data_IF_556434020932
#
_entry.id   IF_556434020932
#
_cell.length_a   1.000
_cell.length_b   1.000
_cell.length_c   1.000
_cell.angle_alpha   90.00
_cell.angle_beta   90.00
_cell.angle_gamma   90.00
#
_symmetry.space_group_name_H-M   'P 1'
#
loop_
_entity.id
_entity.type
_entity.pdbx_description
1 polymer ?
#
# COMPACT_ATOMS: atom_id res chain seq x y z
N UNK A 1 6.47 2.29 -2.29
CA UNK A 1 5.45 1.93 -2.60
C UNK A 1 5.03 2.10 -3.93
N UNK A 2 5.18 3.73 -4.79
CA UNK A 2 5.12 3.89 -5.96
C UNK A 2 5.94 3.66 -6.88
N UNK A 3 7.71 3.62 -6.17
CA UNK A 3 8.54 2.86 -6.69
C UNK A 3 8.62 1.50 -7.03
N UNK A 4 7.96 0.72 -6.02
CA UNK A 4 7.63 -0.22 -6.44
C UNK A 4 6.49 -0.32 -7.41
N UNK A 5 5.65 0.11 -7.84
CA UNK A 5 4.44 -0.36 -8.62
C UNK A 5 5.19 -0.22 -9.90
N UNK A 6 6.25 1.10 -10.19
CA UNK A 6 7.02 1.29 -11.29
C UNK A 6 8.34 0.18 -11.67
N UNK A 7 8.87 -0.36 -10.56
CA UNK A 7 9.97 -1.47 -10.72
C UNK A 7 9.20 -2.83 -10.81
N UNK A 8 8.14 -3.16 -10.40
CA UNK A 8 7.73 -4.70 -10.83
C UNK A 8 6.29 -4.91 -11.30
N UNK A 9 5.02 -4.16 -10.98
CA UNK A 9 3.80 -3.85 -11.24
C UNK A 9 3.96 -3.43 -13.02
N UNK A 10 4.50 -2.48 -13.46
CA UNK A 10 4.13 -1.55 -14.66
C UNK A 10 5.23 -2.46 -15.68
N UNK A 11 6.15 -3.39 -15.39
CA UNK A 11 7.08 -4.01 -15.94
C UNK A 11 6.49 -4.93 -16.91
N UNK A 12 6.07 -5.82 -16.23
CA UNK A 12 4.38 -7.10 -16.47
C UNK A 12 2.94 -6.52 -16.71
N UNK A 13 2.74 -5.51 -16.84
CA UNK A 13 1.76 -4.97 -17.24
C UNK A 13 1.09 -4.20 -17.65
N UNK A 14 0.52 -4.53 -19.46
CA UNK A 14 0.24 -3.15 -20.23
C UNK A 14 -0.79 -2.52 -19.68
N UNK A 15 -0.89 -1.03 -19.90
CA UNK A 15 -1.31 -0.23 -19.26
C UNK A 15 -1.08 -0.31 -17.88
N UNK A 16 -0.41 -0.18 -17.10
CA UNK A 16 0.23 0.43 -15.73
C UNK A 16 -0.73 1.00 -15.19
N UNK A 17 -1.83 0.74 -14.04
CA UNK A 17 -2.43 1.83 -13.10
C UNK A 17 -2.07 1.12 -11.82
N UNK A 18 -1.85 2.72 -11.20
CA UNK A 18 -1.84 2.81 -9.87
C UNK A 18 -3.01 3.78 -9.22
N UNK A 19 -4.01 3.28 -8.45
CA UNK A 19 -4.70 4.10 -7.62
C UNK A 19 -4.41 4.15 -6.42
N UNK A 20 -4.78 5.79 -6.58
CA UNK A 20 -4.16 6.36 -4.81
C UNK A 20 -5.03 7.02 -4.22
N UNK A 21 -5.82 6.10 -3.32
CA UNK A 21 -7.04 7.11 -2.65
C UNK A 21 -6.90 7.90 -1.12
N UNK A 22 -7.66 8.74 -0.57
CA UNK A 22 -8.06 8.86 0.30
C UNK A 22 -9.31 9.21 0.76
N UNK A 23 -9.76 8.78 1.73
CA UNK A 23 -11.47 9.04 2.31
C UNK A 23 -11.40 8.62 3.78
N UNK A 24 -12.83 9.69 4.52
CA UNK A 24 -13.24 9.03 5.87
C UNK A 24 -13.93 7.76 5.94
N UNK A 25 -13.62 7.25 7.10
CA UNK A 25 -14.41 6.14 7.10
C UNK A 25 -14.54 6.03 8.82
N UNK A 26 -16.04 5.61 9.35
CA UNK A 26 -15.65 6.10 10.73
C UNK A 26 -14.61 6.74 11.49
N UNK A 27 -14.92 8.21 11.03
CA UNK A 27 -14.13 9.54 11.99
C UNK A 27 -13.20 8.68 11.57
N UNK A 28 -12.05 8.17 10.74
CA UNK A 28 -10.57 7.75 10.45
C UNK A 28 -10.47 7.98 9.23
N UNK A 29 -9.25 8.09 8.49
CA UNK A 29 -8.31 8.48 7.69
C UNK A 29 -8.21 7.13 6.92
N UNK A 30 -9.06 6.76 5.72
CA UNK A 30 -8.45 5.69 4.99
C UNK A 30 -7.52 6.71 4.05
N UNK A 31 -6.07 6.11 3.73
CA UNK A 31 -4.94 6.14 2.87
C UNK A 31 -4.72 4.98 2.12
N UNK A 32 -5.19 4.35 0.87
CA UNK A 32 -5.35 3.61 0.06
C UNK A 32 -4.68 3.28 -1.11
N UNK A 33 -3.83 3.10 -1.43
CA UNK A 33 -3.07 2.64 -2.78
C UNK A 33 -2.77 1.27 -2.93
N UNK A 34 -2.91 1.12 -4.49
CA UNK A 34 -2.92 -0.06 -4.94
C UNK A 34 -2.63 0.41 -6.58
N UNK A 35 -1.44 -0.78 -7.17
CA UNK A 35 -1.23 -1.24 -8.65
C UNK A 35 -1.99 -2.07 -9.33
N UNK A 36 -2.13 -2.49 -10.33
CA UNK A 36 -2.87 -3.77 -11.28
C UNK A 36 -1.88 -4.37 -11.54
N UNK A 37 -0.52 -4.49 -11.05
CA UNK A 37 0.22 -5.63 -11.28
C UNK A 37 0.08 -6.98 -11.37
N UNK A 38 0.85 -8.17 -11.25
CA UNK A 38 1.25 -9.44 -10.47
C UNK A 38 0.85 -9.63 -9.11
N UNK A 39 0.86 -8.49 -8.27
CA UNK A 39 0.97 -8.84 -7.12
C UNK A 39 1.84 -9.18 -6.43
N UNK A 40 1.80 -9.89 -5.28
CA UNK A 40 3.02 -10.41 -4.91
C UNK A 40 3.06 -11.79 -4.85
N UNK A 41 4.47 -12.73 -4.68
CA UNK A 41 3.66 -14.35 -4.78
C UNK A 41 3.25 -14.95 -3.33
N UNK A 42 2.01 -15.99 -4.00
CA UNK A 42 1.77 -16.80 -2.67
C UNK A 42 2.75 -17.07 -1.21
N UNK A 43 4.04 -17.16 -1.33
CA UNK A 43 5.40 -17.49 -0.29
C UNK A 43 6.09 -16.26 -0.63
N UNK A 44 5.45 -14.99 -0.57
CA UNK A 44 6.33 -13.74 0.08
C UNK A 44 5.04 -13.07 1.44
N UNK A 45 6.28 -12.95 1.88
CA UNK A 45 5.82 -12.64 3.58
C UNK A 45 5.94 -11.06 3.45
N UNK A 46 4.89 -9.94 3.00
CA UNK A 46 5.29 -8.54 3.45
C UNK A 46 5.75 -8.05 4.63
N UNK A 47 5.14 -8.98 5.69
CA UNK A 47 5.28 -8.38 6.84
C UNK A 47 6.94 -8.49 7.47
N UNK A 48 7.27 -9.41 6.84
CA UNK A 48 9.02 -9.80 7.28
C UNK A 48 9.69 -9.80 6.21
N UNK A 49 9.33 -8.95 5.24
CA UNK A 49 10.30 -8.48 3.66
C UNK A 49 10.96 -7.38 4.30
N UNK A 50 12.08 -7.70 3.96
CA UNK A 50 13.42 -6.77 4.42
C UNK A 50 13.77 -5.87 3.01
N UNK A 51 12.80 -5.76 1.86
CA UNK A 51 13.13 -4.59 1.00
C UNK A 51 12.67 -3.73 1.73
N UNK A 52 13.57 -2.18 0.94
CA UNK A 52 13.46 -0.75 1.77
C UNK A 52 11.60 -0.87 1.27
N UNK A 53 10.71 -0.94 0.70
CA UNK A 53 9.49 -0.46 -0.02
C UNK A 53 8.54 -1.11 0.96
N UNK A 54 8.83 -2.08 1.38
CA UNK A 54 8.05 -2.93 2.83
C UNK A 54 8.54 -2.15 4.16
N UNK A 55 9.78 -1.89 4.49
CA UNK A 55 9.84 -0.96 5.57
C UNK A 55 9.58 0.42 5.56
N UNK A 56 9.23 1.14 4.49
CA UNK A 56 8.98 2.21 4.27
C UNK A 56 7.67 2.37 4.56
N UNK A 57 6.39 1.86 4.06
CA UNK A 57 5.05 1.28 4.55
C UNK A 57 4.71 0.78 6.31
N UNK A 58 5.65 0.19 6.56
CA UNK A 58 5.68 -0.21 7.62
C UNK A 58 6.15 1.16 8.68
N UNK A 59 6.99 1.74 8.64
CA UNK A 59 7.69 2.67 9.18
C UNK A 59 6.12 3.96 9.18
N UNK A 60 5.85 3.96 8.12
CA UNK A 60 4.83 5.22 7.61
C UNK A 60 3.61 5.25 8.63
N UNK A 61 3.15 3.61 8.81
CA UNK A 61 1.95 3.10 9.52
C UNK A 61 2.36 3.38 11.18
N UNK A 62 3.61 3.09 11.36
CA UNK A 62 4.21 3.05 13.02
C UNK A 62 4.03 4.45 13.24
N UNK A 63 4.50 5.70 12.55
CA UNK A 63 4.53 6.90 12.35
C UNK A 63 3.72 7.54 12.74
N UNK A 64 2.53 7.06 12.26
CA UNK A 64 1.16 7.35 12.09
C UNK A 64 0.20 6.89 13.09
N UNK A 65 0.77 5.76 13.86
CA UNK A 65 -0.09 5.07 14.51
C UNK A 65 -0.99 4.78 13.67
N UNK A 66 -1.02 4.30 12.68
CA UNK A 66 -2.10 3.25 11.59
C UNK A 66 -2.11 2.37 11.56
N UNK A 67 -3.56 1.39 11.03
CA UNK A 67 -3.59 -0.32 10.66
C UNK A 67 -3.09 0.07 9.59
N UNK A 68 -2.23 -0.75 9.51
CA UNK A 68 -1.86 -1.23 8.28
C UNK A 68 -2.31 -2.85 8.13
N UNK A 69 -3.26 -2.73 6.36
CA UNK A 69 -3.72 -4.12 5.50
C UNK A 69 -2.73 -3.95 4.44
N UNK A 70 -2.35 -5.03 3.77
CA UNK A 70 -2.01 -5.69 2.77
C UNK A 70 -3.05 -6.29 1.76
N UNK A 71 -3.46 -6.54 0.57
CA UNK A 71 -3.63 -7.14 -0.22
C UNK A 71 -3.42 -7.32 -1.77
N UNK A 72 -3.53 -8.62 -1.85
CA UNK A 72 -3.31 -9.13 -3.31
C UNK A 72 -4.27 -9.45 -3.96
N UNK A 73 -5.03 -8.56 -5.19
CA UNK A 73 -6.34 -9.01 -5.28
C UNK A 73 -6.22 -7.61 -6.49
N UNK A 74 -6.32 -8.86 -7.76
CA UNK A 74 -5.75 -7.93 -9.15
C UNK A 74 -5.07 -6.97 -9.35
N UNK A 75 -3.98 -6.97 -8.00
CA UNK A 75 -2.11 -6.12 -7.88
C UNK A 75 -2.13 -6.02 -6.23
N UNK A 76 -1.00 -5.29 -6.15
CA UNK A 76 -0.46 -4.99 -4.90
C UNK A 76 -1.41 -4.09 -4.22
N UNK A 77 -2.38 -4.30 -3.09
CA UNK A 77 -2.83 -2.61 -2.41
C UNK A 77 -2.56 -2.98 -1.20
N UNK A 78 -2.14 -1.54 -0.81
CA UNK A 78 -2.42 -1.51 1.25
C UNK A 78 -2.59 -0.50 1.60
N UNK A 79 -3.62 -0.53 2.54
CA UNK A 79 -4.60 0.69 3.58
C UNK A 79 -3.88 0.97 4.73
N UNK A 80 -3.64 1.97 4.80
CA UNK A 80 -3.05 2.79 6.33
C UNK A 80 -4.39 3.54 6.53
N UNK A 81 -5.22 2.79 7.96
CA UNK A 81 -6.26 3.21 8.25
C UNK A 81 -5.68 4.32 9.82
N UNK A 82 -6.27 5.81 9.88
CA UNK A 82 -5.19 6.68 10.59
C UNK A 82 -6.51 7.38 11.77
N UNK A 83 -6.37 6.68 13.03
CA UNK A 83 -7.43 7.44 13.94
C UNK A 83 -6.99 8.84 14.68
N UNK A 84 -6.17 9.45 14.17
CA UNK A 84 -5.64 10.63 14.81
C UNK A 84 -5.46 11.56 13.69
N UNK A 85 -5.76 12.56 12.64
CA UNK A 85 -5.58 13.20 11.72
C UNK A 85 -6.22 14.59 11.36
N UNK A 86 -5.71 15.95 11.11
CA UNK A 86 -5.86 17.37 11.07
C UNK A 86 -6.18 17.65 9.88
N UNK A 87 -7.80 18.17 9.53
CA UNK A 87 -8.24 18.37 8.30
C UNK A 87 -7.64 19.60 7.98
N UNK A 88 -7.61 19.66 7.16
CA UNK A 88 -6.27 21.33 6.46
C UNK A 88 -7.54 22.10 5.98
#
# INVERSE_FOLDING_TARGET
MLTNAFKYAFRETENGKLTVETREVDDRLLLYIQDNGPGLPEDFDPMQSEQFGMELVRSLATKLKAELKLKNEGGLGFSLLISNYKKV
#
